data_IF_689690429337
#
_entry.id   IF_689690429337
#
_cell.length_a   1.000
_cell.length_b   1.000
_cell.length_c   1.000
_cell.angle_alpha   90.00
_cell.angle_beta   90.00
_cell.angle_gamma   90.00
#
_symmetry.space_group_name_H-M   'P 1'
#
loop_
_entity.id
_entity.type
_entity.pdbx_description
1 polymer ?
#
# COMPACT_ATOMS: atom_id res chain seq x y z
N UNK A 1 51.27 -46.01 32.75
CA UNK A 1 52.13 -45.68 33.74
C UNK A 1 51.73 -44.41 33.30
N UNK A 2 50.90 -43.34 33.52
CA UNK A 2 51.07 -41.84 34.22
C UNK A 2 51.35 -41.02 33.61
N UNK A 3 50.86 -40.05 33.05
CA UNK A 3 50.15 -39.10 33.51
C UNK A 3 50.99 -37.47 33.81
N UNK A 4 50.54 -36.13 33.11
CA UNK A 4 49.60 -35.58 32.76
C UNK A 4 49.64 -34.13 32.73
N UNK A 5 49.36 -33.64 31.28
CA UNK A 5 49.43 -32.09 31.10
C UNK A 5 48.57 -31.16 31.37
N UNK A 6 48.97 -29.93 31.84
CA UNK A 6 48.22 -29.21 32.33
C UNK A 6 48.24 -28.17 31.93
N UNK A 7 47.54 -27.06 31.51
CA UNK A 7 47.06 -26.34 30.25
C UNK A 7 47.60 -24.62 30.53
N UNK A 8 48.37 -24.11 30.53
CA UNK A 8 48.66 -22.74 30.74
C UNK A 8 47.69 -21.96 29.51
N UNK A 9 47.39 -20.62 29.63
CA UNK A 9 47.68 -19.32 29.19
C UNK A 9 46.78 -19.18 28.07
N UNK A 10 45.79 -18.21 27.71
CA UNK A 10 46.41 -16.82 27.53
C UNK A 10 46.35 -16.65 25.64
N UNK A 11 45.73 -15.95 24.79
CA UNK A 11 45.60 -14.08 25.66
C UNK A 11 44.60 -13.96 24.34
N UNK A 12 43.61 -12.30 24.67
CA UNK A 12 43.95 -11.22 24.29
C UNK A 12 43.04 -11.67 22.15
N UNK A 13 41.91 -10.50 22.56
CA UNK A 13 41.58 -9.49 21.75
C UNK A 13 40.12 -9.22 20.75
N UNK A 14 38.80 -9.18 21.88
CA UNK A 14 37.65 -8.51 20.87
C UNK A 14 37.67 -7.22 22.44
N UNK A 15 38.18 -6.58 23.04
CA UNK A 15 37.58 -5.27 22.43
C UNK A 15 36.15 -4.90 22.56
N UNK A 16 35.60 -4.12 23.45
CA UNK A 16 35.67 -2.82 23.29
C UNK A 16 34.68 -2.68 22.43
N UNK A 17 33.16 -2.53 22.60
CA UNK A 17 31.76 -1.82 22.03
C UNK A 17 30.79 -1.96 23.24
N UNK A 18 30.80 -2.04 24.30
CA UNK A 18 29.33 -2.61 24.82
C UNK A 18 29.40 -0.84 26.06
N UNK A 19 30.46 -0.39 25.98
CA UNK A 19 30.86 0.45 26.79
C UNK A 19 30.63 2.12 26.83
N UNK A 20 30.28 2.59 25.53
CA UNK A 20 30.02 3.09 24.92
C UNK A 20 28.68 3.53 24.03
N UNK A 21 27.72 3.72 24.65
CA UNK A 21 26.75 4.03 24.15
C UNK A 21 25.65 4.60 25.35
N UNK A 22 25.47 4.16 26.73
CA UNK A 22 24.95 4.50 27.45
C UNK A 22 25.20 5.47 28.40
N UNK A 23 25.99 6.80 27.70
CA UNK A 23 26.76 8.00 28.33
C UNK A 23 26.34 8.72 27.78
N UNK A 24 25.35 9.38 26.20
CA UNK A 24 25.18 10.05 25.78
C UNK A 24 23.22 10.88 25.65
N UNK A 25 22.97 10.44 26.29
CA UNK A 25 21.01 10.18 27.31
C UNK A 25 21.15 10.50 28.38
N UNK A 26 21.81 11.35 29.05
CA UNK A 26 21.84 11.95 30.43
C UNK A 26 22.20 13.62 30.59
N UNK A 27 22.36 13.97 29.21
CA UNK A 27 22.19 15.64 29.30
C UNK A 27 21.01 16.27 28.79
N UNK A 28 19.94 15.78 28.60
CA UNK A 28 18.60 16.84 28.34
C UNK A 28 17.61 16.35 29.13
N UNK A 29 17.45 16.32 30.05
CA UNK A 29 16.48 16.35 31.40
C UNK A 29 16.85 17.26 32.55
N UNK A 30 17.04 19.16 32.54
CA UNK A 30 16.78 19.32 33.26
C UNK A 30 15.91 20.51 33.70
N UNK A 31 14.77 20.00 34.18
CA UNK A 31 13.81 20.85 35.11
C UNK A 31 13.05 20.09 35.98
N UNK A 32 12.81 19.94 37.39
CA UNK A 32 12.06 18.97 37.83
C UNK A 32 11.30 20.32 39.00
N UNK A 33 10.06 20.05 39.11
CA UNK A 33 8.94 20.35 40.24
C UNK A 33 7.81 20.70 39.75
N UNK A 34 6.67 19.41 40.40
CA UNK A 34 6.01 18.99 41.26
C UNK A 34 5.57 17.72 40.91
N UNK A 35 5.58 16.55 40.87
CA UNK A 35 4.68 15.46 42.43
C UNK A 35 3.25 15.49 41.71
N UNK A 36 2.78 14.00 41.47
CA UNK A 36 2.98 12.90 42.59
C UNK A 36 2.26 11.62 41.68
N UNK A 37 2.56 10.67 41.43
CA UNK A 37 2.01 9.22 41.88
C UNK A 37 0.33 9.11 41.68
N UNK A 38 -0.35 8.35 41.24
CA UNK A 38 -0.13 6.46 41.86
C UNK A 38 -1.01 5.61 40.57
N UNK A 39 -0.76 4.23 40.13
CA UNK A 39 -0.48 3.38 41.08
C UNK A 39 0.17 2.20 39.94
N UNK A 40 0.44 1.17 40.78
CA UNK A 40 0.97 0.10 40.04
C UNK A 40 0.16 -1.07 40.05
N UNK A 41 0.32 -2.36 39.15
CA UNK A 41 0.11 -3.50 39.34
C UNK A 41 1.11 -4.54 38.28
N UNK A 42 1.66 -5.21 39.48
CA UNK A 42 2.50 -6.24 39.09
C UNK A 42 1.90 -7.24 38.92
N UNK A 43 3.01 -7.93 37.43
CA UNK A 43 3.48 -9.44 37.22
C UNK A 43 3.09 -10.49 38.06
N UNK A 44 3.67 -11.11 37.00
CA UNK A 44 3.14 -13.06 36.73
C UNK A 44 4.19 -13.37 35.79
N UNK A 45 5.31 -14.04 36.65
CA UNK A 45 6.22 -14.85 35.92
C UNK A 45 5.66 -15.77 35.72
N UNK A 46 5.74 -17.21 35.09
CA UNK A 46 6.27 -18.25 35.04
C UNK A 46 7.63 -18.73 33.53
N UNK A 47 8.40 -19.42 34.19
CA UNK A 47 9.44 -20.05 33.30
C UNK A 47 9.36 -21.64 33.45
N UNK A 48 9.77 -21.70 31.91
CA UNK A 48 10.37 -22.63 31.26
C UNK A 48 10.50 -24.44 31.69
N UNK A 49 10.51 -25.45 31.25
CA UNK A 49 11.74 -25.85 29.91
C UNK A 49 11.34 -26.63 28.93
N UNK A 50 12.79 -26.58 27.78
CA UNK A 50 12.90 -27.17 26.71
C UNK A 50 12.92 -28.80 26.69
N UNK A 51 12.44 -29.44 25.49
CA UNK A 51 13.91 -30.54 25.31
C UNK A 51 13.59 -30.87 23.63
N UNK A 52 14.42 -30.85 22.63
CA UNK A 52 14.73 -31.74 21.60
C UNK A 52 13.90 -32.13 20.64
N UNK A 53 14.28 -32.01 19.31
CA UNK A 53 14.55 -32.79 18.06
C UNK A 53 13.89 -34.11 18.06
N UNK A 54 13.12 -34.63 16.78
CA UNK A 54 13.39 -35.66 16.04
C UNK A 54 12.94 -35.48 14.67
N UNK A 55 13.85 -36.11 13.49
CA UNK A 55 13.81 -35.78 12.61
C UNK A 55 13.46 -37.03 12.04
N UNK A 56 12.19 -37.30 10.59
CA UNK A 56 11.95 -38.65 9.71
C UNK A 56 10.75 -38.41 8.80
N UNK A 57 11.22 -38.02 7.47
CA UNK A 57 10.44 -38.66 6.15
C UNK A 57 9.11 -38.42 6.19
N UNK A 58 8.32 -38.36 5.45
CA UNK A 58 7.48 -38.47 4.81
C UNK A 58 7.79 -38.24 3.40
N UNK A 59 8.41 -38.33 2.25
CA UNK A 59 8.25 -38.26 0.82
C UNK A 59 6.82 -39.36 0.66
N UNK A 60 6.10 -38.50 -0.78
CA UNK A 60 5.16 -38.98 -2.01
C UNK A 60 4.10 -38.21 -1.94
N UNK A 61 3.94 -37.47 -2.65
CA UNK A 61 2.67 -37.08 -3.57
C UNK A 61 3.17 -36.58 -5.06
N UNK A 62 3.50 -37.75 -5.72
CA UNK A 62 3.31 -37.87 -7.32
C UNK A 62 2.38 -37.03 -8.34
N UNK A 63 2.28 -35.94 -8.37
CA UNK A 63 0.91 -35.85 -9.50
C UNK A 63 1.67 -35.77 -10.79
N UNK A 64 1.08 -37.03 -11.68
CA UNK A 64 1.25 -37.26 -13.45
C UNK A 64 1.63 -36.58 -14.49
N UNK A 65 2.34 -37.00 -15.13
CA UNK A 65 2.23 -35.65 -16.39
C UNK A 65 1.07 -36.69 -17.46
N UNK A 66 0.30 -35.75 -17.47
CA UNK A 66 -0.83 -36.19 -18.48
C UNK A 66 -0.74 -34.93 -19.98
N UNK A 67 -0.28 -35.93 -21.15
CA UNK A 67 0.50 -35.43 -22.15
C UNK A 67 -1.51 -34.97 -23.31
N UNK A 68 -1.22 -33.87 -23.96
CA UNK A 68 -2.08 -33.47 -25.21
C UNK A 68 -3.53 -33.14 -24.48
N UNK A 69 -3.82 -31.51 -24.83
CA UNK A 69 -4.79 -30.99 -26.23
C UNK A 69 -4.71 -29.35 -25.83
N UNK A 70 -3.74 -28.69 -26.06
CA UNK A 70 -3.79 -26.97 -26.05
C UNK A 70 -2.59 -27.19 -27.46
N UNK A 71 -2.67 -27.58 -28.20
CA UNK A 71 -2.14 -27.10 -29.41
C UNK A 71 -3.46 -26.00 -30.18
N UNK A 72 -2.76 -25.37 -30.69
CA UNK A 72 -4.13 -23.90 -31.57
C UNK A 72 -4.89 -23.43 -30.43
N UNK A 73 -4.30 -22.64 -29.21
CA UNK A 73 -5.07 -21.81 -29.02
C UNK A 73 -4.13 -20.24 -29.42
N UNK A 74 -5.33 -19.42 -30.73
CA UNK A 74 -4.88 -18.51 -31.15
C UNK A 74 -4.66 -17.47 -29.79
N UNK A 75 -3.74 -16.46 -29.59
CA UNK A 75 -3.23 -15.65 -29.02
C UNK A 75 -4.80 -14.65 -29.47
N UNK A 76 -5.25 -14.56 -27.96
CA UNK A 76 -6.35 -13.63 -28.13
C UNK A 76 -5.39 -12.17 -27.67
N UNK A 77 -5.96 -11.03 -28.50
CA UNK A 77 -4.96 -9.64 -28.55
C UNK A 77 -5.12 -9.20 -26.58
N UNK A 78 -3.62 -9.05 -25.88
CA UNK A 78 -3.76 -8.41 -24.46
C UNK A 78 -4.84 -6.86 -24.79
N UNK A 79 -5.75 -7.37 -24.07
CA UNK A 79 -6.95 -5.76 -24.01
C UNK A 79 -5.46 -5.02 -23.07
N UNK A 80 -5.79 -4.06 -23.40
CA UNK A 80 -4.84 -2.97 -22.36
C UNK A 80 -5.90 -2.44 -21.20
N UNK A 81 -5.69 -2.40 -20.25
CA UNK A 81 -6.39 -2.18 -18.87
C UNK A 81 -7.17 -1.02 -18.94
N UNK A 82 -7.19 -0.51 -20.24
CA UNK A 82 -8.28 0.85 -20.24
C UNK A 82 -9.30 0.40 -21.28
N UNK A 83 -9.41 -0.95 -21.75
CA UNK A 83 -10.71 -1.37 -22.69
C UNK A 83 -11.89 -2.33 -21.74
N UNK A 84 -11.81 -2.54 -20.74
CA UNK A 84 -12.55 -2.99 -20.52
C UNK A 84 -14.38 -1.96 -20.13
N UNK A 85 -15.19 -2.67 -20.22
CA UNK A 85 -16.47 -1.98 -20.12
C UNK A 85 -17.32 -1.83 -19.02
N UNK A 86 -16.54 -0.18 -18.96
CA UNK A 86 -17.35 0.43 -18.13
C UNK A 86 -18.68 0.13 -17.86
N UNK A 87 -19.24 -0.39 -16.18
CA UNK A 87 -20.50 -0.25 -16.10
C UNK A 87 -21.10 1.31 -15.80
N UNK A 88 -21.95 1.89 -17.16
CA UNK A 88 -22.69 3.31 -16.66
C UNK A 88 -22.82 3.25 -15.64
N UNK A 89 -22.59 4.00 -14.38
CA UNK A 89 -23.62 3.91 -12.98
C UNK A 89 -24.54 5.50 -13.32
N UNK A 90 -25.86 4.75 -12.65
CA UNK A 90 -26.52 5.85 -12.73
C UNK A 90 -26.20 7.95 -12.30
N UNK A 91 -27.14 8.46 -12.51
CA UNK A 91 -26.92 9.69 -11.87
C UNK A 91 -26.74 9.95 -10.61
N UNK A 92 -27.66 9.07 -9.57
CA UNK A 92 -27.42 9.06 -8.85
C UNK A 92 -27.92 7.48 -8.06
N UNK A 93 -26.30 7.34 -7.19
CA UNK A 93 -25.48 6.35 -7.21
C UNK A 93 -25.67 6.64 -5.80
N UNK A 94 -26.75 5.27 -5.20
CA UNK A 94 -27.36 5.18 -3.81
C UNK A 94 -26.49 3.54 -3.22
N UNK A 95 -27.10 4.03 -2.00
CA UNK A 95 -26.52 2.42 -1.38
C UNK A 95 -26.98 1.15 -1.81
N UNK A 96 -28.35 1.59 -1.65
CA UNK A 96 -29.12 0.04 -2.54
C UNK A 96 -28.49 -0.42 -3.89
N UNK A 97 -28.94 0.56 -4.50
CA UNK A 97 -28.16 0.17 -6.59
C UNK A 97 -26.75 -0.10 -5.89
N UNK A 98 -25.60 0.14 -5.23
CA UNK A 98 -24.08 -0.58 -5.36
C UNK A 98 -24.43 -1.92 -4.22
N UNK A 99 -25.69 -1.90 -3.75
CA UNK A 99 -25.59 -3.64 -3.20
C UNK A 99 -26.17 -4.07 -3.46
N UNK A 100 -27.58 -4.04 -4.62
CA UNK A 100 -27.54 -5.00 -5.72
C UNK A 100 -26.57 -5.11 -6.88
N UNK A 101 -26.04 -4.41 -7.52
CA UNK A 101 -24.78 -4.74 -8.48
C UNK A 101 -23.37 -5.23 -7.35
N UNK A 102 -23.41 -5.38 -6.58
CA UNK A 102 -22.45 -5.93 -5.40
C UNK A 102 -23.37 -7.49 -6.02
N UNK A 103 -24.22 -7.91 -5.72
CA UNK A 103 -24.72 -9.29 -5.48
C UNK A 103 -24.76 -9.49 -6.70
N UNK A 104 -25.13 -8.83 -7.94
CA UNK A 104 -24.65 -9.48 -9.06
C UNK A 104 -23.25 -9.96 -9.56
N UNK A 105 -22.18 -9.26 -9.19
CA UNK A 105 -21.49 -9.92 -9.43
C UNK A 105 -20.16 -10.93 -8.55
N UNK A 106 -20.83 -11.01 -7.00
CA UNK A 106 -21.08 -11.29 -6.13
C UNK A 106 -19.81 -11.32 -5.33
N UNK A 107 -19.67 -9.55 -5.11
CA UNK A 107 -18.76 -9.09 -4.74
C UNK A 107 -18.82 -9.82 -2.85
N UNK A 108 -17.80 -10.49 -2.95
CA UNK A 108 -17.35 -10.80 -0.65
C UNK A 108 -16.34 -9.68 -0.35
N UNK A 109 -16.58 -9.05 0.27
CA UNK A 109 -15.32 -8.68 1.03
C UNK A 109 -14.75 -9.45 2.42
N UNK A 110 -15.37 -10.28 2.87
CA UNK A 110 -15.13 -11.33 3.40
C UNK A 110 -14.19 -12.54 2.98
N UNK A 111 -14.61 -13.04 1.54
CA UNK A 111 -13.82 -13.95 0.85
C UNK A 111 -12.50 -13.24 0.23
N UNK A 112 -12.81 -12.37 -0.21
CA UNK A 112 -11.46 -11.17 -0.37
C UNK A 112 -10.56 -11.03 0.53
N UNK A 113 -10.94 -10.97 1.72
CA UNK A 113 -9.88 -11.36 3.16
C UNK A 113 -9.38 -12.30 2.59
N UNK A 114 -9.72 -13.47 2.53
CA UNK A 114 -8.64 -14.95 2.55
C UNK A 114 -8.26 -15.24 1.01
N UNK A 115 -8.33 -14.40 -0.08
CA UNK A 115 -7.21 -14.67 -1.33
C UNK A 115 -8.60 -14.40 -2.29
N UNK A 116 -9.69 -14.74 -2.40
CA UNK A 116 -10.79 -14.43 -3.47
C UNK A 116 -9.63 -13.17 -4.21
N UNK A 117 -10.21 -13.35 -5.57
CA UNK A 117 -10.08 -11.82 -6.68
C UNK A 117 -10.84 -11.28 -6.35
N UNK A 118 -10.38 -9.98 -6.38
CA UNK A 118 -11.43 -8.47 -5.91
C UNK A 118 -11.92 -8.18 -7.30
N UNK A 119 -13.80 -8.19 -7.57
CA UNK A 119 -14.57 -7.87 -9.09
C UNK A 119 -13.79 -6.57 -9.57
N UNK A 120 -13.57 -6.34 -11.01
CA UNK A 120 -13.50 -5.38 -11.60
C UNK A 120 -14.47 -4.53 -11.93
N UNK A 121 -15.70 -3.78 -10.39
CA UNK A 121 -16.27 -3.03 -10.53
C UNK A 121 -15.84 -1.69 -9.92
N UNK A 122 -15.80 -0.71 -10.48
CA UNK A 122 -15.42 0.41 -9.75
C UNK A 122 -16.32 1.36 -10.17
N UNK A 123 -16.30 1.95 -8.73
CA UNK A 123 -17.11 3.05 -8.83
C UNK A 123 -16.87 4.70 -9.22
N UNK A 124 -17.50 5.55 -9.48
CA UNK A 124 -16.90 6.74 -9.92
C UNK A 124 -17.36 8.36 -8.79
N UNK A 125 -17.95 7.78 -7.64
CA UNK A 125 -18.57 8.61 -6.49
C UNK A 125 -18.78 7.65 -5.52
N UNK A 126 -18.93 7.88 -4.22
CA UNK A 126 -19.15 7.44 -3.20
C UNK A 126 -20.63 7.62 -3.45
N UNK A 127 -21.90 6.81 -2.57
CA UNK A 127 -23.04 6.72 -2.67
C UNK A 127 -23.65 7.93 -1.82
N UNK A 128 -24.45 8.84 -2.17
CA UNK A 128 -24.86 9.75 -1.55
C UNK A 128 -25.74 9.80 -0.60
N UNK A 129 -25.82 8.86 0.15
CA UNK A 129 -26.67 8.08 1.14
C UNK A 129 -25.75 7.43 1.95
N UNK A 130 -24.88 7.49 2.03
CA UNK A 130 -23.41 6.58 2.92
C UNK A 130 -23.70 6.74 4.32
N UNK A 131 -24.34 8.45 4.35
CA UNK A 131 -24.28 9.08 6.07
C UNK A 131 -25.54 7.99 6.69
N UNK A 132 -26.38 7.71 5.89
CA UNK A 132 -27.85 6.84 6.36
C UNK A 132 -27.33 5.53 6.84
N UNK A 133 -26.59 5.01 6.88
CA UNK A 133 -25.60 3.38 7.18
C UNK A 133 -25.58 3.68 8.51
N UNK A 134 -26.63 3.61 9.32
CA UNK A 134 -26.59 3.77 10.88
C UNK A 134 -25.66 2.74 11.31
N UNK A 135 -25.45 1.74 10.89
CA UNK A 135 -24.73 0.99 11.69
C UNK A 135 -23.05 0.93 11.16
N UNK A 136 -22.05 1.66 11.97
CA UNK A 136 -20.59 2.10 11.94
C UNK A 136 -19.75 0.69 10.92
N UNK A 137 -20.19 -0.56 11.34
CA UNK A 137 -19.25 -1.71 11.06
C UNK A 137 -19.94 -1.96 9.60
N UNK A 138 -21.03 -1.94 9.41
CA UNK A 138 -21.88 -1.70 7.48
C UNK A 138 -20.78 -0.35 6.50
N UNK A 139 -21.11 0.20 7.46
CA UNK A 139 -20.70 1.66 6.36
C UNK A 139 -18.59 1.17 6.45
N UNK A 140 -17.81 0.78 7.51
CA UNK A 140 -16.55 0.41 6.87
C UNK A 140 -16.55 -0.60 5.88
N UNK A 141 -17.45 -1.66 5.61
CA UNK A 141 -17.30 -2.38 4.60
C UNK A 141 -17.79 -1.46 3.48
N UNK A 142 -19.05 -0.94 3.61
CA UNK A 142 -19.01 -0.43 2.11
C UNK A 142 -17.46 0.36 1.81
N UNK A 143 -16.92 0.94 2.51
CA UNK A 143 -16.09 2.04 2.13
C UNK A 143 -14.80 1.45 1.39
N UNK A 144 -14.95 0.04 2.39
CA UNK A 144 -13.50 -0.90 2.21
C UNK A 144 -13.70 -1.50 0.62
N UNK A 145 -15.52 -1.97 0.47
CA UNK A 145 -15.25 -2.48 -0.57
C UNK A 145 -15.36 -1.24 -2.14
N UNK A 146 -15.92 -0.06 -2.12
CA UNK A 146 -15.94 0.95 -2.61
C UNK A 146 -14.31 1.41 -3.09
N UNK A 147 -13.34 1.17 -2.34
CA UNK A 147 -12.22 2.11 -2.41
C UNK A 147 -11.13 0.95 -2.70
N UNK A 148 -11.29 -0.75 -2.59
CA UNK A 148 -10.41 -1.47 -2.37
C UNK A 148 -10.17 -1.36 -3.79
N UNK A 149 -11.08 -1.85 -4.85
CA UNK A 149 -10.99 -2.39 -6.12
C UNK A 149 -10.23 -1.36 -7.33
N UNK A 150 -10.82 0.21 -6.69
CA UNK A 150 -9.87 1.35 -7.32
C UNK A 150 -8.15 1.92 -7.07
N UNK A 151 -7.93 1.24 -5.14
CA UNK A 151 -6.85 0.93 -5.34
C UNK A 151 -5.90 0.15 -6.12
N UNK A 152 -6.62 -0.85 -6.19
CA UNK A 152 -6.18 -2.65 -6.92
C UNK A 152 -5.72 -1.63 -8.41
N UNK A 153 -6.45 -1.28 -9.24
CA UNK A 153 -6.83 -0.92 -10.53
C UNK A 153 -5.41 0.06 -10.69
N UNK A 154 -5.27 1.41 -9.93
CA UNK A 154 -4.29 1.95 -10.26
C UNK A 154 -2.91 1.67 -10.29
N UNK A 155 -2.65 0.67 -9.00
CA UNK A 155 -1.52 -0.24 -8.38
C UNK A 155 -1.02 -0.87 -10.12
N UNK A 156 -2.41 -1.68 -10.47
CA UNK A 156 -2.22 -2.57 -11.55
C UNK A 156 -1.42 -2.02 -12.59
N UNK A 157 -2.42 -0.72 -13.12
CA UNK A 157 -1.75 0.30 -14.19
C UNK A 157 -0.39 0.75 -13.77
N UNK A 158 -0.07 1.00 -12.46
CA UNK A 158 1.18 1.33 -12.30
C UNK A 158 2.30 0.35 -12.18
N UNK A 159 2.04 -0.77 -11.97
CA UNK A 159 2.93 -2.22 -11.98
C UNK A 159 2.89 -2.25 -13.62
N UNK A 160 1.94 -2.42 -14.32
CA UNK A 160 1.92 -2.89 -15.92
C UNK A 160 3.24 -1.55 -16.91
N UNK A 161 3.18 -0.17 -15.95
CA UNK A 161 4.49 0.41 -16.87
C UNK A 161 5.60 0.06 -15.97
N UNK A 162 5.79 -0.40 -14.96
CA UNK A 162 7.03 -0.64 -13.90
C UNK A 162 7.51 -2.57 -15.14
N UNK A 163 6.62 -3.24 -15.15
CA UNK A 163 6.93 -4.31 -15.83
C UNK A 163 7.43 -3.85 -17.25
N UNK A 164 6.89 -3.20 -18.36
CA UNK A 164 7.46 -2.32 -19.29
C UNK A 164 8.48 -1.80 -19.38
N UNK A 165 9.09 -1.16 -17.91
CA UNK A 165 10.28 -0.69 -17.27
C UNK A 165 11.29 -1.52 -18.00
N UNK A 166 11.07 -2.54 -17.18
CA UNK A 166 11.93 -3.66 -16.80
C UNK A 166 12.58 -4.30 -17.83
N UNK A 167 11.33 -4.42 -18.89
CA UNK A 167 11.47 -5.49 -20.27
C UNK A 167 12.38 -4.15 -20.74
N UNK A 168 12.60 -2.81 -21.09
CA UNK A 168 13.24 -2.24 -21.79
C UNK A 168 14.40 -1.64 -21.25
N UNK A 169 14.60 -2.29 -19.93
CA UNK A 169 16.45 -2.40 -18.96
C UNK A 169 16.84 -3.88 -19.36
N UNK A 170 16.00 -4.64 -19.32
CA UNK A 170 16.41 -5.74 -19.98
C UNK A 170 16.93 -5.83 -20.92
N UNK A 171 16.42 -5.19 -22.24
CA UNK A 171 17.09 -5.10 -23.70
C UNK A 171 18.19 -4.32 -23.65
N UNK A 172 18.27 -3.17 -22.92
CA UNK A 172 19.30 -2.59 -22.97
C UNK A 172 20.71 -3.43 -22.39
N UNK A 173 20.23 -3.80 -21.30
CA UNK A 173 21.81 -4.64 -20.80
C UNK A 173 22.09 -5.88 -21.72
N UNK A 174 21.02 -6.37 -22.59
CA UNK A 174 21.37 -7.31 -23.50
C UNK A 174 22.44 -6.48 -24.97
N UNK A 175 22.41 -5.49 -24.59
CA UNK A 175 23.06 -4.57 -25.97
C UNK A 175 22.24 -4.33 -27.42
N UNK A 176 20.90 -4.40 -26.67
CA UNK A 176 19.69 -4.02 -27.78
C UNK A 176 19.22 -2.51 -27.74
N UNK A 177 19.09 -2.00 -28.97
CA UNK A 177 19.14 -0.75 -29.37
C UNK A 177 17.20 -0.86 -28.85
N UNK A 178 16.94 0.82 -27.76
CA UNK A 178 15.46 0.79 -27.89
C UNK A 178 14.85 1.54 -29.23
N UNK A 179 13.82 0.75 -29.75
CA UNK A 179 12.63 1.45 -30.81
C UNK A 179 12.30 3.14 -30.85
N UNK A 180 12.05 3.24 -31.95
CA UNK A 180 11.48 4.79 -31.17
C UNK A 180 10.68 4.87 -31.19
N UNK A 181 9.42 3.96 -30.67
CA UNK A 181 8.54 3.84 -29.94
C UNK A 181 8.80 3.71 -28.19
N UNK A 182 9.47 2.68 -28.47
CA UNK A 182 10.48 2.31 -26.79
C UNK A 182 10.95 3.81 -25.67
N UNK A 183 11.79 4.37 -26.77
CA UNK A 183 12.63 5.44 -26.65
C UNK A 183 11.83 6.97 -26.34
N UNK A 184 10.34 6.79 -27.27
CA UNK A 184 9.13 7.52 -27.05
C UNK A 184 8.50 7.50 -25.54
N UNK A 185 8.26 6.43 -25.87
CA UNK A 185 7.32 5.62 -24.31
C UNK A 185 8.24 5.74 -23.14
N UNK A 186 9.28 5.71 -23.16
CA UNK A 186 10.50 5.33 -21.94
C UNK A 186 10.49 7.30 -21.47
N UNK A 187 10.85 8.35 -22.30
CA UNK A 187 10.41 9.74 -21.97
C UNK A 187 9.09 10.37 -21.80
N UNK A 188 8.06 10.15 -22.16
CA UNK A 188 6.63 9.85 -21.68
C UNK A 188 7.06 9.42 -19.95
N UNK A 189 7.11 7.81 -19.26
CA UNK A 189 7.06 7.68 -18.62
C UNK A 189 8.03 8.03 -17.30
N UNK A 190 9.28 9.16 -17.89
CA UNK A 190 10.19 9.85 -17.17
C UNK A 190 10.06 11.20 -16.91
N UNK A 191 9.12 11.65 -17.79
CA UNK A 191 8.26 12.84 -18.28
C UNK A 191 7.06 13.13 -16.91
N UNK A 192 6.41 12.20 -17.06
CA UNK A 192 5.24 11.63 -15.92
C UNK A 192 5.91 11.53 -14.57
N UNK A 193 6.82 10.35 -14.39
CA UNK A 193 7.46 10.58 -12.68
C UNK A 193 8.45 11.52 -12.84
N UNK A 194 8.89 12.41 -13.38
CA UNK A 194 9.50 13.66 -13.15
C UNK A 194 11.15 13.63 -13.01
N UNK A 195 11.69 12.77 -14.03
CA UNK A 195 12.90 11.97 -13.33
C UNK A 195 13.64 11.95 -15.14
N UNK A 196 15.04 11.78 -15.71
CA UNK A 196 15.68 11.66 -16.34
C UNK A 196 14.98 10.76 -17.42
N UNK A 197 15.13 10.18 -18.23
CA UNK A 197 14.86 8.68 -19.02
C UNK A 197 16.25 7.67 -18.53
N UNK A 198 17.51 8.43 -18.87
CA UNK A 198 18.31 7.86 -18.21
C UNK A 198 18.72 7.38 -16.99
N UNK A 199 17.70 8.25 -16.08
CA UNK A 199 18.28 7.91 -14.41
C UNK A 199 17.04 6.26 -14.39
N UNK A 200 17.19 5.10 -15.32
CA UNK A 200 16.76 4.07 -14.43
C UNK A 200 16.35 3.62 -13.15
N UNK A 201 17.26 4.01 -12.22
CA UNK A 201 18.03 3.38 -10.88
C UNK A 201 16.59 4.69 -10.04
N UNK A 202 16.52 5.52 -10.16
CA UNK A 202 15.11 6.41 -9.87
C UNK A 202 13.87 5.96 -10.43
N UNK A 203 13.40 5.83 -11.72
CA UNK A 203 12.89 5.31 -12.43
C UNK A 203 11.81 4.15 -11.46
N UNK A 204 12.82 3.32 -11.28
CA UNK A 204 12.50 2.09 -10.47
C UNK A 204 11.71 2.36 -9.40
N UNK A 205 13.05 2.89 -8.86
CA UNK A 205 11.64 3.45 -7.46
C UNK A 205 10.83 4.32 -7.47
N UNK A 206 10.27 4.74 -8.36
CA UNK A 206 9.23 5.66 -8.23
C UNK A 206 8.08 4.89 -9.09
N UNK A 207 8.51 4.67 -10.42
CA UNK A 207 6.95 3.87 -10.90
C UNK A 207 7.06 2.17 -10.21
N UNK A 208 6.26 2.09 -9.49
CA UNK A 208 6.02 1.39 -8.25
C UNK A 208 4.63 1.50 -7.64
N UNK A 209 3.74 0.38 -7.03
CA UNK A 209 2.53 0.25 -6.64
C UNK A 209 2.78 1.05 -5.11
N UNK A 210 1.81 1.21 -4.39
CA UNK A 210 1.49 1.87 -3.19
C UNK A 210 0.76 0.52 -2.55
N UNK A 211 1.21 0.37 -0.99
CA UNK A 211 0.74 -0.51 -0.41
C UNK A 211 -0.32 -0.28 0.05
N UNK A 212 -1.67 -1.43 -0.52
CA UNK A 212 -3.17 -1.51 0.00
C UNK A 212 -3.66 -1.31 1.49
N UNK A 213 -2.75 -1.70 2.03
CA UNK A 213 -2.87 -1.31 3.42
C UNK A 213 -2.44 0.44 3.64
N UNK A 214 -1.44 0.83 3.38
CA UNK A 214 -1.50 2.27 3.57
C UNK A 214 -2.47 3.07 2.97
N UNK A 215 -2.85 2.55 1.68
CA UNK A 215 -3.62 3.36 0.60
C UNK A 215 -4.86 3.30 1.24
N UNK A 216 -5.50 1.97 2.16
CA UNK A 216 -6.88 1.78 2.56
C UNK A 216 -6.72 3.07 4.00
N UNK A 217 -5.50 2.91 4.66
CA UNK A 217 -5.57 3.82 6.21
C UNK A 217 -5.85 4.95 5.81
N UNK A 218 -4.81 5.97 4.62
CA UNK A 218 -4.60 6.68 4.29
C UNK A 218 -5.98 7.78 3.95
N UNK A 219 -6.80 6.74 3.29
CA UNK A 219 -8.29 6.70 2.69
C UNK A 219 -9.23 7.17 3.98
N UNK A 220 -8.84 6.44 4.66
CA UNK A 220 -9.88 6.19 6.04
C UNK A 220 -9.53 7.65 6.60
N UNK A 221 -8.63 7.84 7.08
CA UNK A 221 -7.84 9.11 8.12
C UNK A 221 -8.58 10.22 7.25
N UNK A 222 -8.17 10.15 6.00
CA UNK A 222 -8.46 11.61 5.14
C UNK A 222 -9.77 11.87 4.81
N UNK A 223 -10.44 10.98 4.53
CA UNK A 223 -12.16 11.03 3.86
C UNK A 223 -13.06 11.02 5.40
N UNK A 224 -12.58 10.51 6.32
CA UNK A 224 -13.62 9.95 7.72
C UNK A 224 -14.18 8.76 7.07
N UNK A 225 -14.03 7.51 6.51
CA UNK A 225 -14.14 6.52 5.70
C UNK A 225 -14.65 6.81 4.73
N UNK A 226 -15.44 7.90 4.26
CA UNK A 226 -16.03 8.56 3.05
C UNK A 226 -16.77 9.44 3.54
N UNK A 227 -16.87 10.00 4.89
CA UNK A 227 -18.35 10.93 5.17
C UNK A 227 -17.95 11.81 5.33
N UNK A 228 -16.38 12.50 4.50
CA UNK A 228 -16.08 14.14 4.50
C UNK A 228 -17.02 14.59 3.35
N UNK A 229 -17.15 15.88 3.43
CA UNK A 229 -18.21 16.22 2.31
C UNK A 229 -17.00 16.21 1.05
N UNK A 230 -15.62 16.32 1.32
CA UNK A 230 -15.18 16.83 0.18
C UNK A 230 -14.41 15.30 -0.53
N UNK A 231 -15.18 14.31 0.25
CA UNK A 231 -15.22 12.71 -0.38
C UNK A 231 -16.64 12.77 -1.16
N UNK A 232 -17.77 13.09 -0.60
CA UNK A 232 -19.02 12.87 -1.21
C UNK A 232 -18.97 14.08 -2.50
N UNK A 233 -18.73 15.19 -2.36
CA UNK A 233 -18.91 16.23 -3.56
C UNK A 233 -18.03 16.54 -4.40
N UNK A 234 -16.79 16.15 -3.99
CA UNK A 234 -15.22 16.65 -4.61
C UNK A 234 -14.64 15.13 -4.93
N UNK A 235 -14.85 14.04 -4.69
CA UNK A 235 -14.12 12.73 -4.92
C UNK A 235 -12.85 12.85 -4.07
N UNK A 236 -12.66 14.05 -2.89
CA UNK A 236 -11.62 14.60 -2.45
C UNK A 236 -11.24 13.33 -1.25
N UNK A 237 -10.20 11.78 -1.50
CA UNK A 237 -10.41 11.11 -0.51
C UNK A 237 -8.95 10.87 0.22
N UNK A 238 -8.36 11.97 -0.28
CA UNK A 238 -7.21 12.32 0.56
C UNK A 238 -6.19 13.79 0.65
N UNK A 239 -7.37 14.02 0.83
CA UNK A 239 -6.94 16.12 1.58
C UNK A 239 -6.21 16.94 0.34
N UNK A 240 -5.75 16.87 -1.00
CA UNK A 240 -4.78 17.21 -1.61
C UNK A 240 -5.44 18.65 -1.74
N UNK A 241 -4.42 19.35 -1.11
CA UNK A 241 -4.45 21.06 -1.50
C UNK A 241 -4.00 21.71 -2.80
N UNK A 242 -4.65 22.59 -3.57
CA UNK A 242 -4.44 23.30 -4.15
C UNK A 242 -4.19 24.89 -3.84
N UNK A 243 -3.56 25.42 -4.69
CA UNK A 243 -3.29 27.20 -4.52
C UNK A 243 -4.13 27.71 -5.89
N UNK A 244 -4.62 27.36 -6.84
CA UNK A 244 -5.46 27.76 -7.34
C UNK A 244 -6.83 27.69 -6.85
N UNK A 245 -6.67 29.21 -6.98
CA UNK A 245 -8.47 29.87 -6.93
C UNK A 245 -9.48 29.05 -7.62
N UNK A 246 -10.80 28.66 -7.39
CA UNK A 246 -11.83 27.99 -8.08
C UNK A 246 -11.62 26.86 -9.09
N UNK A 247 -10.46 25.88 -8.57
CA UNK A 247 -9.76 24.52 -9.30
C UNK A 247 -10.57 23.64 -8.25
N UNK A 248 -10.84 23.45 -6.94
CA UNK A 248 -11.16 23.16 -5.44
C UNK A 248 -12.50 23.46 -4.50
N UNK A 249 -12.56 22.55 -3.69
CA UNK A 249 -13.47 22.69 -2.79
C UNK A 249 -13.17 23.92 -1.59
N UNK A 250 -13.77 25.14 -1.30
CA UNK A 250 -12.97 25.54 -0.39
C UNK A 250 -13.17 25.30 1.22
N UNK A 251 -12.46 25.28 2.00
CA UNK A 251 -12.56 24.50 3.50
C UNK A 251 -13.80 25.59 4.39
N UNK A 252 -14.64 24.93 5.17
CA UNK A 252 -15.48 26.20 5.81
C UNK A 252 -14.94 26.65 6.85
N UNK A 253 -13.57 25.74 7.16
CA UNK A 253 -12.89 26.57 8.60
C UNK A 253 -11.45 26.76 8.04
N UNK A 254 -11.20 27.35 7.50
CA UNK A 254 -9.68 27.72 6.87
C UNK A 254 -9.23 28.83 8.05
N UNK A 255 -8.16 28.77 8.21
CA UNK A 255 -7.38 30.00 9.03
C UNK A 255 -7.56 31.37 8.23
N UNK A 256 -7.84 32.69 8.80
CA UNK A 256 -7.60 33.71 8.18
C UNK A 256 -6.47 33.78 7.75
N UNK A 257 -6.82 34.25 6.30
CA UNK A 257 -5.51 34.50 5.34
C UNK A 257 -5.14 33.12 4.37
N UNK A 258 -5.82 31.89 4.89
CA UNK A 258 -5.42 30.90 3.90
C UNK A 258 -6.32 30.91 2.35
N UNK A 259 -5.47 30.44 1.41
CA UNK A 259 -6.26 30.29 0.01
C UNK A 259 -6.11 29.11 -0.43
N UNK A 260 -5.62 28.40 0.16
CA UNK A 260 -5.71 26.50 -0.43
C UNK A 260 -7.12 26.30 -0.74
N UNK A 261 -6.94 25.45 -1.64
CA UNK A 261 -8.47 24.38 -1.51
C UNK A 261 -8.13 23.02 -2.18
N UNK A 262 -9.13 22.36 -1.33
CA UNK A 262 -9.42 20.75 -1.40
C UNK A 262 -9.51 20.90 -2.91
N UNK A 263 -8.64 20.16 -3.55
CA UNK A 263 -8.29 19.35 -4.91
C UNK A 263 -10.05 18.68 -5.21
N UNK A 264 -10.69 19.14 -5.73
CA UNK A 264 -11.62 18.24 -6.65
C UNK A 264 -11.13 17.43 -7.64
N UNK A 265 -11.87 16.06 -7.68
CA UNK A 265 -11.59 15.48 -8.95
C UNK A 265 -13.04 14.60 -9.69
N UNK A 266 -13.08 14.50 -10.57
CA UNK A 266 -14.34 13.89 -11.74
C UNK A 266 -14.73 12.70 -10.97
N UNK A 267 -13.83 12.10 -10.63
CA UNK A 267 -13.57 10.78 -10.12
C UNK A 267 -12.91 9.65 -8.91
N UNK A 268 -13.30 8.93 -8.19
CA UNK A 268 -12.88 8.61 -7.06
C UNK A 268 -11.37 7.76 -7.94
N UNK A 269 -10.90 7.50 -9.04
CA UNK A 269 -10.58 6.78 -9.86
C UNK A 269 -9.30 7.81 -10.19
N UNK A 270 -9.66 8.92 -10.30
CA UNK A 270 -8.47 9.92 -10.17
C UNK A 270 -7.96 10.86 -9.63
N UNK A 271 -8.67 10.77 -8.12
CA UNK A 271 -8.11 11.14 -6.44
C UNK A 271 -6.91 10.18 -6.33
N UNK A 272 -7.37 9.09 -6.39
CA UNK A 272 -6.63 7.79 -5.97
C UNK A 272 -5.46 7.78 -6.84
N UNK A 273 -5.71 7.68 -8.16
CA UNK A 273 -4.41 8.07 -9.77
C UNK A 273 -3.37 9.10 -8.72
N UNK A 274 -4.20 10.43 -8.49
CA UNK A 274 -3.56 11.34 -8.02
C UNK A 274 -2.70 11.24 -6.21
N UNK A 275 -2.76 10.81 -5.91
CA UNK A 275 -2.51 10.01 -4.65
C UNK A 275 -1.12 9.15 -4.78
N UNK A 276 -1.67 8.59 -5.56
CA UNK A 276 -0.16 7.04 -5.99
C UNK A 276 0.86 8.00 -6.38
N UNK A 277 0.10 9.01 -7.56
CA UNK A 277 1.18 9.45 -8.13
C UNK A 277 2.07 10.92 -7.41
N UNK A 278 1.64 11.07 -5.95
CA UNK A 278 2.14 11.89 -5.37
C UNK A 278 3.18 11.61 -4.55
N UNK A 279 2.81 10.18 -4.10
CA UNK A 279 3.67 9.53 -3.48
C UNK A 279 4.75 8.64 -4.16
N UNK A 280 4.66 8.73 -5.73
CA UNK A 280 6.13 8.00 -6.21
C UNK A 280 7.04 9.63 -6.95
N UNK A 281 6.05 10.34 -6.93
CA UNK A 281 6.73 11.39 -7.25
C UNK A 281 7.71 12.89 -6.43
N UNK A 282 6.84 13.24 -5.45
CA UNK A 282 6.98 14.65 -4.67
C UNK A 282 8.29 13.80 -3.98
N UNK A 283 9.10 14.68 -3.77
CA UNK A 283 10.87 14.66 -3.19
C UNK A 283 10.78 14.18 -1.67
N UNK A 284 9.80 14.87 -1.04
CA UNK A 284 9.46 14.36 0.23
C UNK A 284 9.22 12.69 1.00
N UNK A 285 8.96 11.96 -0.16
CA UNK A 285 8.60 10.81 -0.17
C UNK A 285 9.87 9.93 -0.33
N UNK A 286 11.10 10.63 -0.76
CA UNK A 286 11.85 9.95 -1.58
C UNK A 286 12.49 8.67 -0.22
N UNK A 287 12.14 8.87 0.95
CA UNK A 287 12.94 7.56 2.05
C UNK A 287 11.44 6.59 1.72
N UNK A 288 10.10 6.96 1.42
CA UNK A 288 9.06 5.96 1.68
C UNK A 288 9.53 4.65 0.26
N UNK A 289 9.61 5.58 -1.04
CA UNK A 289 10.18 4.79 -2.04
C UNK A 289 11.35 3.86 -1.80
N UNK A 290 12.35 4.20 -1.28
CA UNK A 290 13.64 3.89 -0.89
C UNK A 290 13.73 2.41 -0.17
N UNK A 291 12.69 2.80 1.25
CA UNK A 291 12.41 1.60 1.94
C UNK A 291 11.38 0.41 0.99
N UNK A 292 10.59 1.02 -0.03
CA UNK A 292 9.35 0.45 -0.45
C UNK A 292 10.23 -0.85 -1.47
N UNK A 293 11.10 0.03 -2.11
CA UNK A 293 12.00 -0.57 -3.05
C UNK A 293 12.89 -1.84 -2.36
N UNK A 294 13.41 -1.74 -1.15
CA UNK A 294 14.42 -2.30 -0.18
C UNK A 294 13.35 -3.51 0.23
N UNK A 295 12.25 -3.03 0.57
CA UNK A 295 11.88 -4.29 1.65
C UNK A 295 11.01 -5.64 0.12
N UNK A 296 10.92 -5.01 -0.82
CA UNK A 296 10.56 -5.65 -2.41
C UNK A 296 11.30 -6.97 -2.10
N UNK A 297 12.34 -7.02 -2.09
CA UNK A 297 14.15 -7.57 -2.05
C UNK A 297 14.38 -8.82 -1.19
N UNK A 298 13.78 -8.37 0.17
CA UNK A 298 14.07 -8.97 1.43
C UNK A 298 13.31 -10.24 1.16
N UNK A 299 13.92 -11.74 1.68
CA UNK A 299 13.66 -12.85 1.56
C UNK A 299 11.99 -13.60 1.85
N UNK A 300 11.51 -12.36 2.85
CA UNK A 300 10.14 -12.50 3.58
C UNK A 300 9.03 -11.87 2.40
N UNK A 301 9.82 -10.72 1.42
CA UNK A 301 8.72 -10.44 0.03
C UNK A 301 7.78 -9.92 0.70
N UNK A 302 7.23 -9.38 1.94
CA UNK A 302 6.38 -8.95 2.67
C UNK A 302 6.10 -7.30 2.88
N UNK A 303 6.03 -6.85 1.54
CA UNK A 303 5.34 -5.15 1.52
C UNK A 303 4.42 -4.69 3.16
N UNK A 304 5.20 -4.68 4.00
CA UNK A 304 4.95 -4.64 5.38
C UNK A 304 4.15 -3.13 5.07
N UNK A 305 3.06 -2.66 5.28
CA UNK A 305 2.55 -1.38 5.46
C UNK A 305 2.57 -0.77 6.79
N UNK A 306 2.49 -1.42 7.82
CA UNK A 306 2.91 -1.11 9.28
C UNK A 306 3.86 -0.43 9.12
N UNK A 307 4.93 -1.23 8.52
CA UNK A 307 6.71 -0.58 8.85
C UNK A 307 7.15 0.78 7.60
N UNK A 308 6.51 0.77 6.86
CA UNK A 308 6.54 1.66 5.70
C UNK A 308 5.64 3.23 6.06
N UNK A 309 5.23 2.88 6.71
CA UNK A 309 4.34 4.39 7.36
C UNK A 309 5.03 5.01 8.03
N UNK A 310 6.17 4.17 9.12
CA UNK A 310 6.79 4.85 9.36
C UNK A 310 7.90 6.02 8.71
N UNK A 311 8.17 5.83 7.43
CA UNK A 311 8.46 6.85 6.38
C UNK A 311 7.59 8.25 5.76
N UNK A 312 6.21 7.92 6.56
CA UNK A 312 4.88 9.07 6.24
C UNK A 312 5.14 10.41 7.31
N UNK A 313 6.11 10.25 8.05
CA UNK A 313 5.61 11.37 9.13
C UNK A 313 5.57 12.69 7.95
N UNK A 314 6.24 13.18 7.23
CA UNK A 314 6.08 14.57 6.47
C UNK A 314 4.58 14.82 5.67
N UNK A 315 3.76 13.70 5.67
CA UNK A 315 2.57 13.67 4.88
C UNK A 315 1.36 14.78 6.05
N UNK A 316 2.00 15.04 7.08
CA UNK A 316 0.74 15.33 8.13
C UNK A 316 1.77 16.48 8.72
N UNK A 317 1.11 17.54 9.09
CA UNK A 317 1.62 18.15 10.25
C UNK A 317 2.04 17.65 11.53
N UNK A 318 0.73 16.78 11.96
CA UNK A 318 0.73 16.06 13.02
C UNK A 318 1.74 14.86 12.85
N UNK A 319 3.12 14.93 11.96
CA UNK A 319 3.95 14.25 12.36
C UNK A 319 3.93 12.53 12.38
N UNK A 320 4.72 12.31 13.74
CA UNK A 320 4.76 10.70 14.87
C UNK A 320 3.34 10.05 14.84
N UNK A 321 2.46 11.43 15.50
CA UNK A 321 1.13 10.94 16.07
C UNK A 321 0.26 10.42 14.88
N UNK A 322 -0.08 11.19 13.01
CA UNK A 322 -0.50 10.58 12.12
C UNK A 322 0.17 9.27 11.82
N UNK A 323 1.46 8.98 11.69
CA UNK A 323 2.09 7.73 11.78
C UNK A 323 1.28 6.40 12.85
N UNK A 324 1.64 6.86 13.76
CA UNK A 324 0.43 6.44 15.11
C UNK A 324 -1.16 5.90 14.58
N UNK A 325 -1.54 6.86 14.29
CA UNK A 325 -2.86 6.70 13.66
C UNK A 325 -3.05 5.99 12.51
N UNK A 326 -2.18 6.38 11.43
CA UNK A 326 -2.51 4.89 10.45
C UNK A 326 -2.15 3.59 10.91
N UNK A 327 -0.90 3.18 11.64
CA UNK A 327 0.13 1.91 12.37
C UNK A 327 -1.69 1.46 12.95
N UNK A 328 -2.43 2.20 13.67
CA UNK A 328 -3.69 1.80 14.46
C UNK A 328 -4.70 1.51 13.39
N UNK A 329 -4.96 2.40 12.50
CA UNK A 329 -6.25 1.85 11.66
C UNK A 329 -5.58 0.51 10.88
N UNK A 330 -4.12 0.52 10.22
CA UNK A 330 -4.03 -0.85 9.48
C UNK A 330 -4.34 -2.24 10.52
N UNK A 331 -4.02 -1.97 11.80
CA UNK A 331 -3.99 -3.36 12.78
C UNK A 331 -5.53 -3.19 12.91
N UNK A 332 -6.63 -2.61 13.63
CA UNK A 332 -7.66 -2.86 13.79
C UNK A 332 -8.56 -3.32 12.76
N UNK A 333 -8.30 -2.38 11.47
CA UNK A 333 -9.12 -2.92 10.85
C UNK A 333 -8.47 -4.35 9.75
N UNK A 334 -7.34 -4.61 9.93
CA UNK A 334 -6.95 -5.55 9.58
C UNK A 334 -6.46 -5.61 8.06
N UNK A 335 -5.93 -4.12 7.66
CA UNK A 335 -5.95 -4.07 6.26
C UNK A 335 -4.35 -4.49 5.37
N UNK A 336 -3.46 -5.09 6.33
CA UNK A 336 -2.59 -6.27 5.80
C UNK A 336 -3.02 -7.29 5.26
N UNK A 337 -4.34 -8.02 5.08
CA UNK A 337 -4.62 -8.97 4.95
C UNK A 337 -4.89 -8.27 3.14
N UNK A 338 -5.43 -7.44 2.69
CA UNK A 338 -5.52 -6.64 1.38
C UNK A 338 -4.26 -6.23 0.35
N UNK A 339 -2.77 -7.21 1.45
CA UNK A 339 -1.33 -6.28 0.61
C UNK A 339 -1.72 -7.39 -0.20
N UNK A 340 -1.51 -8.52 -0.59
CA UNK A 340 -2.01 -9.46 -1.68
C UNK A 340 -3.26 -9.81 -2.99
N UNK A 341 -4.46 -8.43 -2.59
CA UNK A 341 -5.41 -8.93 -3.22
C UNK A 341 -5.16 -8.32 -4.50
N UNK A 342 -5.86 -8.79 -5.60
CA UNK A 342 -5.68 -8.66 -6.96
C UNK A 342 -6.78 -8.76 -7.88
N UNK A 343 -6.90 -8.06 -8.85
CA UNK A 343 -8.15 -7.85 -9.34
C UNK A 343 -8.27 -9.04 -10.23
N UNK A 344 -9.84 -9.72 -10.58
CA UNK A 344 -10.42 -10.86 -10.92
C UNK A 344 -9.55 -10.56 -12.56
N UNK A 345 -9.42 -11.64 -13.01
CA UNK A 345 -8.91 -11.63 -14.58
C UNK A 345 -9.87 -10.99 -15.21
N UNK A 346 -9.47 -10.24 -16.34
CA UNK A 346 -10.50 -9.47 -17.15
C UNK A 346 -11.50 -10.57 -17.61
N UNK A 347 -11.12 -12.18 -18.21
CA UNK A 347 -12.09 -12.44 -18.73
C UNK A 347 -13.02 -13.32 -17.85
N UNK A 348 -13.11 -12.97 -16.69
CA UNK A 348 -13.90 -13.96 -15.49
C UNK A 348 -14.63 -12.66 -15.26
N UNK A 349 -14.24 -11.17 -15.58
CA UNK A 349 -15.21 -10.36 -15.47
C UNK A 349 -16.02 -10.17 -16.60
N UNK A 350 -15.89 -10.44 -18.19
CA UNK A 350 -17.16 -10.30 -19.20
C UNK A 350 -18.21 -11.92 -19.32
N UNK A 351 -18.02 -12.91 -18.07
CA UNK A 351 -18.55 -13.91 -18.12
C UNK A 351 -19.77 -13.68 -16.99
N UNK A 352 -19.70 -12.34 -16.76
CA UNK A 352 -20.93 -12.06 -14.91
C UNK A 352 -22.34 -11.28 -16.08
N UNK A 353 -21.70 -10.91 -17.09
CA UNK A 353 -22.88 -10.58 -18.01
C UNK A 353 -23.45 -11.15 -18.94
#
# INVERSE_FOLDING_TARGET
MLCYFQKNDIDTSFQDSVVIGMQIIKAAFKSNKVVTLLGLGLALLYVVPELTNSSRDLRNASYGVGNARYANAIPLPVRKPGDLPYLVQPHQFDVVSLQDNWSEINFDLHAIRYGQPVPRYFVEQMPVDILDIANVGKRKEMFISVILPLILNANEKTLSRRDRLMDLVADRQQGRDLSREDSGWLKNVAKLYRTDPSDIGTLHKKVDAVPVSIALAQAVEESGWGTSRFAREGNALFGQRIWSEGKGIVPTQRAEGETYEVKAFKTLSDSIASYIHNLNTHPVYSLFRAERARRQVEPENTLNGYKLVETLVAYSERGDEYVSTLQNLIQTNRFDQFEKAQLASERLADRRY
#
